data_IF_992567299431
#
_entry.id   IF_992567299431
#
_cell.length_a   1.000
_cell.length_b   1.000
_cell.length_c   1.000
_cell.angle_alpha   90.00
_cell.angle_beta   90.00
_cell.angle_gamma   90.00
#
_symmetry.space_group_name_H-M   'P 1'
#
loop_
_entity.id
_entity.type
_entity.pdbx_description
1 polymer ?
#
# COMPACT_ATOMS: atom_id res chain seq x y z
N UNK A 1 -8.54 13.41 -30.04
CA UNK A 1 -9.19 14.58 -29.65
C UNK A 1 -10.36 15.15 -28.36
N UNK A 2 -11.29 14.93 -28.61
CA UNK A 2 -12.80 15.17 -27.51
C UNK A 2 -12.41 14.46 -26.09
N UNK A 3 -12.59 12.94 -26.73
CA UNK A 3 -12.51 11.80 -26.07
C UNK A 3 -11.13 11.35 -25.20
N UNK A 4 -9.90 12.23 -25.87
CA UNK A 4 -9.09 11.70 -24.81
C UNK A 4 -9.06 12.80 -23.92
N UNK A 5 -9.42 14.24 -24.19
CA UNK A 5 -9.88 15.64 -23.68
C UNK A 5 -10.33 14.61 -22.23
N UNK A 6 -11.43 14.07 -22.55
CA UNK A 6 -12.44 13.80 -21.46
C UNK A 6 -11.75 12.71 -20.40
N UNK A 7 -11.54 12.07 -20.88
CA UNK A 7 -10.51 10.86 -20.35
C UNK A 7 -9.28 11.21 -19.00
N UNK A 8 -8.71 12.29 -19.34
CA UNK A 8 -7.55 12.60 -19.07
C UNK A 8 -8.26 13.97 -17.83
N UNK A 9 -9.69 14.31 -18.06
CA UNK A 9 -9.64 15.14 -17.57
C UNK A 9 -11.07 14.28 -16.24
N UNK A 10 -11.24 13.41 -16.37
CA UNK A 10 -12.08 12.19 -15.59
C UNK A 10 -11.15 11.41 -14.60
N UNK A 11 -9.90 11.26 -15.27
CA UNK A 11 -8.46 10.85 -14.43
C UNK A 11 -7.91 12.18 -13.59
N UNK A 12 -7.87 13.27 -13.91
CA UNK A 12 -7.37 14.05 -13.14
C UNK A 12 -8.40 14.54 -11.86
N UNK A 13 -10.05 14.65 -12.32
CA UNK A 13 -10.83 14.70 -10.89
C UNK A 13 -10.69 13.59 -10.51
N UNK A 14 -10.75 12.34 -10.35
CA UNK A 14 -10.63 11.18 -9.94
C UNK A 14 -9.40 11.47 -8.82
N UNK A 15 -8.24 11.93 -9.35
CA UNK A 15 -6.59 11.82 -8.82
C UNK A 15 -7.33 12.83 -7.18
N UNK A 16 -7.83 14.23 -7.61
CA UNK A 16 -7.81 14.97 -7.04
C UNK A 16 -9.23 14.54 -5.87
N UNK A 17 -10.17 13.98 -6.45
CA UNK A 17 -10.90 13.65 -5.50
C UNK A 17 -10.63 12.61 -4.55
N UNK A 18 -9.45 11.44 -4.74
CA UNK A 18 -8.92 10.35 -3.76
C UNK A 18 -7.99 10.92 -3.14
N UNK A 19 -7.40 12.46 -3.56
CA UNK A 19 -6.02 12.53 -1.87
C UNK A 19 -7.28 12.95 -1.49
N UNK A 20 -8.72 13.78 -1.06
CA UNK A 20 -9.30 13.90 -0.37
C UNK A 20 -10.10 13.53 0.52
N UNK A 21 -10.12 12.40 -0.21
CA UNK A 21 -11.16 11.06 0.38
C UNK A 21 -10.47 10.97 1.70
N UNK A 22 -11.24 10.98 2.72
CA UNK A 22 -11.19 10.85 4.25
C UNK A 22 -11.49 8.97 4.65
N UNK A 23 -10.34 8.43 4.80
CA UNK A 23 -10.28 6.88 4.95
C UNK A 23 -10.30 6.57 6.25
N UNK A 24 -10.41 7.65 7.31
CA UNK A 24 -10.30 7.35 8.55
C UNK A 24 -11.75 6.34 8.88
N UNK A 25 -12.85 6.56 8.60
CA UNK A 25 -13.85 5.28 8.92
C UNK A 25 -13.91 4.31 8.30
N UNK A 26 -12.73 3.71 7.01
CA UNK A 26 -12.79 2.57 6.54
C UNK A 26 -11.69 1.68 7.53
N UNK A 27 -11.83 0.51 6.79
CA UNK A 27 -10.94 -0.52 7.68
C UNK A 27 -9.28 -0.53 7.42
N UNK A 28 -8.93 0.73 6.55
CA UNK A 28 -8.43 1.11 5.85
C UNK A 28 -7.45 2.62 6.04
N UNK A 29 -6.49 2.82 6.04
CA UNK A 29 -5.33 3.90 5.93
C UNK A 29 -4.41 4.39 5.43
N UNK A 30 -4.16 5.34 4.89
CA UNK A 30 -3.35 6.43 4.16
C UNK A 30 -2.02 6.55 5.40
N UNK A 31 -0.83 6.64 4.82
CA UNK A 31 0.32 7.01 5.41
C UNK A 31 1.11 7.82 4.80
N UNK A 32 1.20 9.23 4.97
CA UNK A 32 1.76 10.12 4.00
C UNK A 32 3.60 9.58 4.27
N UNK A 33 4.10 9.37 2.85
CA UNK A 33 5.72 9.03 2.93
C UNK A 33 6.43 10.22 2.16
N UNK A 34 5.77 11.19 1.57
CA UNK A 34 6.56 12.29 1.08
C UNK A 34 5.51 13.32 0.83
N UNK A 35 5.38 15.02 1.47
CA UNK A 35 4.25 15.35 1.08
C UNK A 35 4.49 16.05 -0.07
N UNK A 36 5.95 16.37 -0.14
CA UNK A 36 6.65 17.58 -1.38
C UNK A 36 6.09 16.68 -2.61
N UNK A 37 6.40 15.37 -2.91
CA UNK A 37 6.04 14.49 -4.17
C UNK A 37 5.17 13.65 -3.92
N UNK A 38 3.71 13.94 -3.35
CA UNK A 38 2.60 13.33 -2.90
C UNK A 38 2.29 11.56 -2.82
N UNK A 39 3.56 11.33 -2.26
CA UNK A 39 3.60 9.97 -1.95
C UNK A 39 3.20 9.42 -0.36
N UNK A 40 2.19 8.35 -0.80
CA UNK A 40 1.64 7.68 0.41
C UNK A 40 1.45 6.47 0.35
N UNK A 41 1.25 5.44 1.34
CA UNK A 41 1.14 4.02 1.13
C UNK A 41 -0.42 3.90 1.46
N UNK A 42 -0.89 2.71 1.58
CA UNK A 42 -2.31 2.17 1.96
C UNK A 42 -1.78 0.36 2.89
N UNK A 43 -2.15 0.90 4.13
CA UNK A 43 -2.28 0.06 5.23
C UNK A 43 -3.54 -0.39 5.61
N UNK A 44 -3.80 -1.37 6.55
CA UNK A 44 -4.46 -1.65 7.17
C UNK A 44 -4.86 -0.54 8.42
N UNK A 45 -6.49 -0.55 9.11
CA UNK A 45 -6.11 0.25 10.15
C UNK A 45 -5.92 -0.15 11.41
N UNK A 46 -5.82 -1.08 11.34
CA UNK A 46 -5.26 -2.52 12.51
C UNK A 46 -3.27 -1.99 12.53
N UNK A 47 -3.26 -1.58 11.06
CA UNK A 47 -1.45 -1.36 11.41
C UNK A 47 -1.04 0.42 11.56
N UNK A 48 -2.22 0.87 10.62
CA UNK A 48 -1.07 2.12 11.01
C UNK A 48 -0.98 3.04 12.14
N UNK A 49 -1.29 2.44 13.61
CA UNK A 49 -1.55 3.13 14.73
C UNK A 49 0.40 2.67 15.15
N UNK A 50 0.59 1.76 14.97
CA UNK A 50 2.02 1.42 15.43
C UNK A 50 2.47 2.14 14.32
N UNK A 51 2.32 1.98 13.04
CA UNK A 51 3.27 2.61 12.06
C UNK A 51 3.47 3.70 11.57
N UNK A 52 2.76 4.76 12.31
CA UNK A 52 2.62 6.16 12.20
C UNK A 52 3.65 6.67 13.29
N UNK A 53 4.23 5.85 14.30
CA UNK A 53 5.01 5.57 15.32
C UNK A 53 6.30 6.26 14.65
N UNK A 54 6.89 5.65 13.89
CA UNK A 54 8.00 5.68 13.20
C UNK A 54 7.91 6.41 11.83
N UNK A 55 8.87 7.62 11.34
CA UNK A 55 9.30 7.74 9.97
C UNK A 55 9.36 6.96 9.09
N UNK A 56 8.99 7.16 8.09
CA UNK A 56 8.94 6.45 6.32
C UNK A 56 9.10 7.07 5.65
N UNK A 57 10.54 6.57 4.35
CA UNK A 57 11.00 7.03 3.42
C UNK A 57 10.66 6.40 2.34
N UNK A 58 10.63 6.92 1.38
CA UNK A 58 10.64 6.30 0.15
C UNK A 58 11.83 5.76 -0.54
N UNK A 59 11.93 4.35 -1.33
CA UNK A 59 12.78 3.92 -2.11
C UNK A 59 12.30 3.35 -3.07
N UNK A 60 13.09 3.58 -4.31
CA UNK A 60 12.85 2.80 -5.46
C UNK A 60 13.38 1.87 -5.38
N UNK A 61 13.12 0.82 -6.12
CA UNK A 61 12.82 -0.95 -6.67
C UNK A 61 14.52 -0.78 -7.40
N UNK A 62 15.04 -1.73 -6.99
CA UNK A 62 16.35 -2.08 -7.95
C UNK A 62 16.58 -2.93 -9.16
N UNK A 63 15.28 -3.76 -9.60
CA UNK A 63 14.99 -3.88 -10.77
C UNK A 63 13.95 -3.55 -11.69
N UNK A 64 12.99 -2.41 -10.59
CA UNK A 64 11.63 -1.92 -11.41
C UNK A 64 11.86 -0.54 -10.57
N UNK A 65 12.79 -0.13 -11.71
CA UNK A 65 12.84 1.96 -11.31
C UNK A 65 11.67 2.48 -10.89
N UNK A 66 10.08 2.03 -11.48
CA UNK A 66 8.98 2.86 -11.10
C UNK A 66 8.62 2.29 -9.86
N UNK A 67 8.55 1.02 -9.38
CA UNK A 67 8.33 0.50 -7.79
C UNK A 67 8.48 1.43 -7.01
N UNK A 68 8.24 1.63 -6.39
CA UNK A 68 8.29 2.45 -4.15
C UNK A 68 7.73 1.99 -3.70
N UNK A 69 8.77 1.90 -2.29
CA UNK A 69 8.80 1.19 -1.19
C UNK A 69 9.14 2.18 -0.08
N UNK A 70 7.90 1.99 0.75
CA UNK A 70 8.11 2.68 2.39
C UNK A 70 9.71 1.73 3.48
N UNK A 71 10.35 2.36 2.98
CA UNK A 71 11.55 2.00 3.77
C UNK A 71 11.64 2.88 5.17
N UNK A 72 12.81 2.16 6.21
CA UNK A 72 13.61 2.96 7.40
C UNK A 72 14.74 2.07 7.23
N UNK A 73 15.49 2.95 7.54
CA UNK A 73 17.63 2.68 8.35
C UNK A 73 16.89 2.63 9.86
N UNK A 74 17.52 0.88 10.51
CA UNK A 74 17.41 1.23 12.23
C UNK A 74 19.08 0.50 12.11
N UNK A 75 19.16 0.80 13.69
CA UNK A 75 20.39 0.15 14.06
C UNK A 75 21.88 1.25 13.50
N UNK A 76 22.70 0.90 14.39
CA UNK A 76 24.29 1.68 13.97
C UNK A 76 24.65 1.58 12.34
N UNK A 77 24.22 0.34 11.69
CA UNK A 77 24.66 -0.15 10.71
C UNK A 77 23.88 0.35 9.79
N UNK A 78 22.78 1.07 9.63
CA UNK A 78 21.39 1.73 9.10
C UNK A 78 21.13 0.18 8.21
N UNK A 79 21.13 -1.05 8.38
CA UNK A 79 19.97 -1.68 8.20
C UNK A 79 18.53 -1.24 6.96
N UNK A 80 18.52 -1.51 5.73
CA UNK A 80 17.28 -1.04 5.59
C UNK A 80 16.07 -2.35 5.92
N UNK A 81 15.12 -1.80 6.17
CA UNK A 81 13.47 -2.45 6.82
C UNK A 81 12.53 -1.36 5.62
N UNK A 82 12.12 -2.84 5.13
CA UNK A 82 10.57 -2.34 4.07
C UNK A 82 9.41 -2.44 5.03
N UNK A 83 8.42 -1.46 5.01
CA UNK A 83 7.24 -1.39 5.91
C UNK A 83 6.22 -2.91 5.70
N UNK A 84 6.43 -3.16 4.66
CA UNK A 84 5.14 -4.71 3.96
C UNK A 84 5.68 -5.91 4.78
N UNK A 85 7.22 -5.79 4.85
CA UNK A 85 7.77 -6.75 5.54
C UNK A 85 7.82 -6.75 7.74
N UNK A 86 7.76 -5.35 7.78
CA UNK A 86 7.48 -5.65 9.25
C UNK A 86 5.49 -6.00 9.59
N UNK A 87 4.72 -5.75 9.00
CA UNK A 87 3.12 -5.67 9.07
C UNK A 87 3.30 -7.21 8.37
N UNK A 88 4.09 -7.57 8.04
CA UNK A 88 3.88 -9.62 7.46
C UNK A 88 4.72 -10.20 8.72
N UNK A 89 5.57 -9.91 9.82
CA UNK A 89 6.41 -10.06 10.40
C UNK A 89 5.11 -10.20 11.85
N UNK A 90 4.67 -9.01 11.78
CA UNK A 90 4.26 -8.97 12.95
C UNK A 90 2.96 -9.92 12.83
N UNK A 91 2.02 -10.16 11.40
CA UNK A 91 0.60 -10.61 11.70
C UNK A 91 1.05 -11.83 11.40
N UNK A 92 2.18 -12.43 10.99
CA UNK A 92 2.23 -13.68 10.42
C UNK A 92 3.92 -13.79 11.41
N UNK A 93 4.47 -14.34 12.70
CA UNK A 93 5.72 -14.25 12.75
C UNK A 93 5.85 -15.78 12.95
N UNK A 94 7.18 -15.77 11.84
CA UNK A 94 7.78 -17.14 11.78
C UNK A 94 9.58 -17.21 12.18
N UNK A 95 9.85 -18.47 12.14
CA UNK A 95 11.40 -18.04 12.67
C UNK A 95 12.14 -18.47 11.55
N UNK A 96 13.49 -17.55 12.18
CA UNK A 96 14.58 -16.90 11.92
C UNK A 96 15.17 -17.85 10.56
N UNK A 97 15.15 -19.10 10.62
CA UNK A 97 15.89 -19.67 9.64
C UNK A 97 14.40 -19.53 8.26
N UNK A 98 13.03 -19.58 8.27
CA UNK A 98 12.58 -19.62 7.47
C UNK A 98 12.32 -18.19 7.12
N UNK A 99 12.52 -16.31 7.87
CA UNK A 99 12.62 -15.76 7.01
C UNK A 99 13.91 -15.21 6.41
N UNK A 100 15.03 -16.01 6.83
CA UNK A 100 16.26 -15.64 5.74
C UNK A 100 16.34 -16.46 4.50
N UNK A 101 15.41 -17.26 4.27
CA UNK A 101 15.09 -18.23 2.97
C UNK A 101 13.56 -18.02 2.26
N UNK A 102 12.78 -16.50 2.73
CA UNK A 102 12.16 -15.78 2.53
C UNK A 102 11.91 -14.43 2.29
N UNK A 103 11.02 -13.87 1.07
CA UNK A 103 10.50 -12.79 0.93
C UNK A 103 9.44 -12.24 1.41
N UNK A 104 8.89 -11.19 1.51
CA UNK A 104 7.23 -10.33 1.16
C UNK A 104 7.19 -10.06 0.00
N UNK A 105 6.14 -10.92 -0.73
CA UNK A 105 5.38 -10.17 -2.23
C UNK A 105 4.06 -9.63 -2.03
N UNK A 106 4.18 -8.66 -2.73
CA UNK A 106 2.97 -7.74 -3.49
C UNK A 106 1.96 -8.86 -4.05
N UNK A 107 0.94 -9.11 -3.77
CA UNK A 107 0.07 -10.47 -4.89
C UNK A 107 -0.31 -9.26 -5.79
N UNK A 108 -0.86 -7.82 -5.45
CA UNK A 108 -1.15 -7.47 -7.02
C UNK A 108 -0.15 -6.52 -7.38
N UNK A 109 1.35 -6.47 -7.43
CA UNK A 109 1.96 -6.01 -7.86
C UNK A 109 2.57 -4.63 -7.71
N UNK A 110 1.55 -3.67 -6.75
CA UNK A 110 1.65 -2.25 -5.95
C UNK A 110 2.20 -2.32 -4.67
N UNK A 111 3.46 -2.20 -4.86
CA UNK A 111 4.27 -2.19 -3.59
C UNK A 111 4.00 -0.76 -2.63
N UNK A 112 3.08 0.05 -2.99
CA UNK A 112 2.31 0.93 -1.84
C UNK A 112 1.51 0.52 -1.32
N UNK A 113 0.99 -0.93 -1.76
CA UNK A 113 -0.21 -1.31 -1.39
C UNK A 113 -0.17 -2.38 0.01
N UNK A 114 0.22 -1.87 0.95
CA UNK A 114 1.21 -2.85 2.19
C UNK A 114 -0.41 -3.24 3.22
N UNK A 115 -1.33 -3.41 2.95
CA UNK A 115 -2.10 -4.02 3.11
C UNK A 115 -2.15 -5.71 3.58
N UNK A 116 -2.46 -6.43 4.75
CA UNK A 116 -2.03 -7.87 4.77
C UNK A 116 -2.63 -8.79 3.81
N UNK A 117 -3.95 -8.53 3.59
CA UNK A 117 -4.52 -9.27 1.93
C UNK A 117 -3.66 -8.93 0.99
N UNK A 118 -2.87 -8.30 0.61
CA UNK A 118 -2.27 -8.32 -0.39
C UNK A 118 -0.82 -8.43 -0.27
N UNK A 119 0.09 -9.44 1.05
CA UNK A 119 1.12 -9.65 1.11
C UNK A 119 1.01 -10.63 1.66
N UNK A 120 2.43 -11.67 1.14
CA UNK A 120 2.79 -12.86 0.82
C UNK A 120 3.71 -13.47 1.12
N UNK A 121 4.34 -14.61 2.00
CA UNK A 121 5.40 -14.83 2.33
C UNK A 121 5.75 -16.23 0.55
N UNK A 122 6.85 -15.62 0.15
CA UNK A 122 7.33 -16.43 -0.96
C UNK A 122 8.88 -16.57 -0.86
N UNK A 123 9.17 -17.60 -1.35
CA UNK A 123 10.86 -18.04 -1.82
C UNK A 123 11.51 -17.21 -2.47
N UNK A 124 13.16 -16.99 -2.46
CA UNK A 124 13.52 -16.08 -3.67
C UNK A 124 13.27 -16.69 -4.63
N UNK A 125 13.46 -18.08 -4.84
CA UNK A 125 12.82 -18.24 -6.45
C UNK A 125 11.65 -18.37 -6.73
N UNK A 126 10.43 -18.53 -6.12
CA UNK A 126 9.31 -17.63 -6.72
C UNK A 126 8.89 -16.52 -6.98
N UNK A 127 9.64 -15.50 -6.08
CA UNK A 127 9.95 -14.32 -6.02
C UNK A 127 10.18 -13.80 -7.34
N UNK A 128 11.06 -14.26 -7.41
CA UNK A 128 12.05 -14.00 -9.14
C UNK A 128 10.84 -14.59 -10.30
N UNK A 129 10.17 -15.57 -10.27
CA UNK A 129 9.46 -15.63 -11.35
C UNK A 129 7.97 -14.80 -11.50
N UNK A 130 8.04 -14.37 -10.06
CA UNK A 130 7.29 -13.32 -10.38
C UNK A 130 7.34 -12.03 -11.29
N UNK A 131 6.79 -11.76 -12.26
CA UNK A 131 6.91 -10.77 -13.00
C UNK A 131 5.47 -10.03 -13.24
N UNK A 132 5.20 -9.08 -12.52
CA UNK A 132 4.02 -8.37 -13.55
C UNK A 132 4.55 -7.19 -14.32
N UNK A 133 4.20 -7.46 -15.85
CA UNK A 133 4.07 -6.21 -16.47
C UNK A 133 3.29 -4.84 -15.74
N UNK A 134 4.39 -3.18 -15.35
CA UNK A 134 3.89 -2.60 -14.93
C UNK A 134 2.49 -1.98 -15.57
N UNK A 135 1.75 -2.41 -16.72
CA UNK A 135 0.76 -2.18 -17.42
C UNK A 135 -0.55 -2.84 -16.30
N UNK A 136 -0.04 -3.86 -15.87
CA UNK A 136 -1.42 -4.54 -14.84
C UNK A 136 -1.28 -4.37 -13.98
N UNK A 137 -0.08 -3.51 -13.16
CA UNK A 137 -0.43 -3.07 -11.84
C UNK A 137 -1.17 -2.12 -11.15
N UNK A 138 -2.29 -1.81 -10.58
CA UNK A 138 -3.25 -0.88 -10.82
C UNK A 138 -2.47 0.67 -9.69
N UNK A 139 -3.37 1.61 -9.94
CA UNK A 139 -2.82 2.41 -9.07
C UNK A 139 -3.51 2.47 -7.80
N UNK A 140 -2.60 3.01 -6.55
CA UNK A 140 -3.14 2.97 -5.28
C UNK A 140 -4.38 3.71 -5.59
N UNK A 141 -4.71 4.59 -5.99
CA UNK A 141 -6.22 5.43 -6.25
C UNK A 141 -7.56 4.79 -6.92
N UNK A 142 -6.61 3.47 -8.06
CA UNK A 142 -7.64 2.96 -9.15
C UNK A 142 -8.02 1.60 -7.28
N UNK A 143 -7.16 1.33 -6.75
CA UNK A 143 -7.41 -0.08 -5.51
C UNK A 143 -8.23 1.16 -4.14
N UNK A 144 -8.10 1.75 -4.07
CA UNK A 144 -8.72 2.82 -3.09
C UNK A 144 -10.14 2.64 -3.54
N UNK A 145 -10.61 3.19 -4.69
CA UNK A 145 -12.12 3.43 -5.43
C UNK A 145 -12.54 2.06 -5.60
N UNK A 146 -12.04 1.29 -6.01
CA UNK A 146 -12.54 -0.14 -5.41
C UNK A 146 -13.16 -0.89 -4.49
N UNK A 147 -12.19 -0.39 -3.28
CA UNK A 147 -12.36 -0.81 -1.84
C UNK A 147 -13.15 -0.39 -1.47
N UNK A 148 -13.64 1.08 -1.61
CA UNK A 148 -15.07 2.08 -1.19
C UNK A 148 -15.99 1.61 -2.05
N UNK A 149 -16.21 1.42 -3.17
CA UNK A 149 -17.36 0.64 -3.64
C UNK A 149 -17.43 -0.91 -3.40
N UNK A 150 -16.54 -1.54 -3.05
CA UNK A 150 -17.16 -2.71 -2.36
C UNK A 150 -17.22 -2.69 -0.94
N UNK A 151 -17.20 -1.58 0.14
CA UNK A 151 -17.62 -1.43 1.10
C UNK A 151 -19.02 -1.06 1.00
N UNK A 152 -19.59 -0.60 -0.13
CA UNK A 152 -20.79 -0.34 -0.30
C UNK A 152 -21.12 1.38 0.45
N UNK A 153 -22.66 1.65 0.55
CA UNK A 153 -22.72 2.90 1.38
C UNK A 153 -22.66 2.15 2.77
N UNK A 154 -22.62 3.40 3.72
CA UNK A 154 -22.34 3.33 4.86
C UNK A 154 -23.86 3.22 5.44
N UNK A 155 -23.57 1.96 6.54
CA UNK A 155 -24.83 1.89 7.13
C UNK A 155 -25.57 2.83 7.91
N UNK A 156 -26.64 3.38 7.04
CA UNK A 156 -27.76 4.77 8.06
C UNK A 156 -27.80 4.19 9.46
N UNK A 157 -26.87 5.23 10.57
CA UNK A 157 -26.73 5.36 11.95
C UNK A 157 -28.56 4.95 12.36
N UNK A 158 -28.34 3.79 12.61
CA UNK A 158 -30.14 3.50 13.05
C UNK A 158 -30.43 4.31 14.43
N UNK A 159 -31.54 4.98 13.84
CA UNK A 159 -32.38 5.63 15.07
C UNK A 159 -32.29 5.19 16.26
N UNK A 160 -31.04 5.93 17.26
CA UNK A 160 -31.47 5.53 18.55
C UNK A 160 -32.49 5.93 19.41
N UNK A 161 -33.48 5.81 19.39
CA UNK A 161 -35.15 6.32 19.72
C UNK A 161 -34.30 6.68 21.16
N UNK A 162 -34.35 7.95 21.19
CA UNK A 162 -34.17 8.63 22.70
C UNK A 162 -35.62 8.32 23.87
#
# INVERSE_FOLDING_TARGET
MIREAFNLARHQIEIETVDLLDLSATPWRRIMLSARDNVWCLVDAADAAWLTETVWNVSWGSRTPWQKYAKRNVGPDRATVRMHREIMIKADPRSDRFMRTHVVDHINGQTLDNRRCNLRWLTHRQNCGNRTPRERIPSLDSIVLQLLADLGPAREPAEVPF
#
